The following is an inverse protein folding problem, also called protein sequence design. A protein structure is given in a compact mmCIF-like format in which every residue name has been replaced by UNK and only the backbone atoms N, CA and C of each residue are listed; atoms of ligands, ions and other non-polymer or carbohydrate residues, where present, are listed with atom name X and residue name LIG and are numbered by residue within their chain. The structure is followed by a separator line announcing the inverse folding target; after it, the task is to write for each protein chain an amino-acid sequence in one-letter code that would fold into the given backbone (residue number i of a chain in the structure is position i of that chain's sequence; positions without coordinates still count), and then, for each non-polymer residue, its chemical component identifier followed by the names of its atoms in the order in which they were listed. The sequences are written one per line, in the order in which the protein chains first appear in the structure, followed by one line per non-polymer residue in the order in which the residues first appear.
data_IF_617806359662
#
_entry.id   IF_617806359662
#
_cell.length_a   1.000
_cell.length_b   1.000
_cell.length_c   1.000
_cell.angle_alpha   90.00
_cell.angle_beta   90.00
_cell.angle_gamma   90.00
#
_symmetry.space_group_name_H-M   'P 1'
#
loop_
_entity.id
_entity.type
_entity.pdbx_description
1 polymer ?
2 non-polymer ?
3 non-polymer ?
4 non-polymer ?
5 water ?
#
# COMPACT_ATOMS: atom_id res chain seq x y z
N UNK A 2 8.96 10.56 -22.68
CA UNK A 2 9.01 11.17 -21.32
C UNK A 2 8.16 10.41 -20.31
N UNK A 3 6.85 10.36 -20.55
CA UNK A 3 5.90 9.94 -19.52
C UNK A 3 5.71 8.44 -19.35
N UNK A 4 5.75 7.68 -20.44
CA UNK A 4 5.39 6.26 -20.36
C UNK A 4 6.53 5.29 -20.74
N UNK A 5 7.74 5.83 -20.86
CA UNK A 5 8.93 5.04 -21.19
C UNK A 5 9.38 4.14 -20.03
N UNK A 6 10.55 3.53 -20.18
CA UNK A 6 11.15 2.72 -19.11
C UNK A 6 11.69 3.62 -18.00
N UNK A 7 10.79 4.24 -17.26
CA UNK A 7 11.15 5.20 -16.23
C UNK A 7 9.94 5.43 -15.33
N UNK A 8 10.04 5.05 -14.05
CA UNK A 8 8.90 5.16 -13.14
C UNK A 8 8.69 6.64 -12.80
N UNK A 9 7.49 7.14 -13.10
CA UNK A 9 7.13 8.53 -12.88
C UNK A 9 5.96 8.57 -11.91
N UNK A 10 6.03 9.47 -10.93
CA UNK A 10 4.90 9.74 -10.01
C UNK A 10 4.49 11.18 -10.11
N UNK A 11 3.18 11.41 -10.21
CA UNK A 11 2.59 12.71 -9.96
C UNK A 11 2.19 12.75 -8.50
N UNK A 12 2.48 13.86 -7.82
CA UNK A 12 2.10 14.02 -6.43
C UNK A 12 1.19 15.24 -6.34
N UNK A 13 0.05 15.06 -5.69
CA UNK A 13 -0.94 16.14 -5.55
C UNK A 13 -1.32 16.28 -4.08
N UNK A 14 -1.14 17.49 -3.56
CA UNK A 14 -1.25 17.77 -2.13
C UNK A 14 -2.42 18.70 -1.80
N UNK A 15 -3.22 19.06 -2.79
CA UNK A 15 -4.27 20.07 -2.59
C UNK A 15 -5.24 19.69 -1.47
N UNK A 16 -5.58 18.41 -1.37
CA UNK A 16 -6.57 17.96 -0.39
C UNK A 16 -5.99 17.32 0.87
N UNK A 17 -4.77 17.67 1.22
CA UNK A 17 -4.12 17.17 2.45
C UNK A 17 -4.68 17.87 3.69
N UNK A 18 -4.66 19.19 3.67
CA UNK A 18 -5.20 19.99 4.76
C UNK A 18 -6.54 20.56 4.34
N UNK A 19 -7.60 20.04 4.96
CA UNK A 19 -8.95 20.44 4.63
C UNK A 19 -9.66 20.87 5.90
N UNK A 20 -10.56 21.82 5.77
CA UNK A 20 -11.33 22.30 6.93
C UNK A 20 -12.78 22.53 6.55
N UNK A 21 -13.64 22.52 7.55
CA UNK A 21 -14.99 23.03 7.38
C UNK A 21 -15.08 24.29 8.24
N UNK A 22 -15.72 25.32 7.72
CA UNK A 22 -15.90 26.58 8.44
C UNK A 22 -17.38 26.79 8.77
N UNK A 23 -17.65 27.38 9.93
CA UNK A 23 -19.01 27.54 10.40
C UNK A 23 -19.16 28.82 11.16
N UNK A 24 -20.21 29.58 10.84
CA UNK A 24 -20.57 30.77 11.59
C UNK A 24 -21.40 30.27 12.77
N UNK A 25 -20.95 30.53 13.99
CA UNK A 25 -21.66 30.08 15.20
C UNK A 25 -22.84 31.00 15.50
N UNK A 26 -23.65 30.59 16.47
CA UNK A 26 -24.78 31.43 16.90
C UNK A 26 -24.31 32.77 17.47
N UNK A 27 -23.05 32.81 17.94
CA UNK A 27 -22.51 34.03 18.52
C UNK A 27 -21.87 34.93 17.46
N UNK A 28 -21.82 34.46 16.21
CA UNK A 28 -21.33 35.26 15.10
C UNK A 28 -19.84 35.13 14.83
N UNK A 29 -19.19 34.15 15.44
CA UNK A 29 -17.78 33.90 15.18
C UNK A 29 -17.58 32.73 14.24
N UNK A 30 -16.36 32.57 13.75
CA UNK A 30 -16.03 31.54 12.79
C UNK A 30 -15.28 30.41 13.47
N UNK A 31 -15.81 29.19 13.40
CA UNK A 31 -15.06 28.02 13.83
C UNK A 31 -14.51 27.32 12.60
N UNK A 32 -13.26 26.89 12.70
CA UNK A 32 -12.57 26.21 11.62
C UNK A 32 -12.11 24.88 12.20
N UNK A 33 -12.66 23.78 11.67
CA UNK A 33 -12.32 22.45 12.17
C UNK A 33 -11.69 21.64 11.05
N UNK A 34 -10.47 21.12 11.25
CA UNK A 34 -9.92 20.27 10.20
C UNK A 34 -10.74 19.02 9.98
N UNK A 35 -10.77 18.54 8.74
CA UNK A 35 -11.33 17.23 8.43
C UNK A 35 -10.25 16.43 7.71
N UNK A 36 -10.46 15.12 7.61
CA UNK A 36 -9.43 14.24 7.04
C UNK A 36 -9.12 14.65 5.61
N UNK A 37 -7.85 14.51 5.23
CA UNK A 37 -7.41 14.78 3.87
C UNK A 37 -6.73 13.57 3.25
N UNK A 38 -6.11 13.80 2.09
CA UNK A 38 -5.40 12.72 1.41
C UNK A 38 -4.33 13.28 0.50
N UNK A 39 -3.23 12.52 0.37
CA UNK A 39 -2.24 12.74 -0.66
C UNK A 39 -2.52 11.76 -1.79
N UNK A 40 -2.44 12.24 -3.02
CA UNK A 40 -2.54 11.38 -4.18
C UNK A 40 -1.16 11.23 -4.82
N UNK A 41 -0.71 10.00 -4.98
CA UNK A 41 0.57 9.69 -5.63
C UNK A 41 0.24 8.73 -6.76
N UNK A 42 0.50 9.14 -7.99
CA UNK A 42 -0.08 8.46 -9.17
C UNK A 42 0.97 8.12 -10.22
N UNK A 43 0.98 6.86 -10.65
CA UNK A 43 1.85 6.39 -11.72
C UNK A 43 1.07 6.38 -13.04
N UNK A 44 1.38 7.30 -13.97
CA UNK A 44 0.56 7.43 -15.18
C UNK A 44 0.72 6.26 -16.15
N UNK A 45 1.80 5.50 -16.03
CA UNK A 45 1.96 4.35 -16.92
C UNK A 45 1.07 3.19 -16.52
N UNK A 46 1.10 2.81 -15.24
CA UNK A 46 0.38 1.62 -14.78
C UNK A 46 -1.03 1.92 -14.26
N UNK A 47 -1.32 3.19 -13.97
CA UNK A 47 -2.57 3.54 -13.32
C UNK A 47 -2.58 3.41 -11.81
N UNK A 48 -1.47 3.01 -11.21
CA UNK A 48 -1.40 2.83 -9.77
C UNK A 48 -1.55 4.14 -9.02
N UNK A 49 -2.50 4.18 -8.09
CA UNK A 49 -2.62 5.28 -7.14
C UNK A 49 -2.27 4.78 -5.74
N UNK A 50 -1.38 5.50 -5.08
CA UNK A 50 -1.18 5.36 -3.65
C UNK A 50 -1.96 6.51 -3.03
N UNK A 51 -2.95 6.18 -2.22
CA UNK A 51 -3.76 7.17 -1.51
C UNK A 51 -3.36 7.14 -0.05
N UNK A 52 -2.67 8.20 0.39
CA UNK A 52 -2.30 8.33 1.78
C UNK A 52 -3.36 9.17 2.47
N UNK A 53 -4.12 8.53 3.35
CA UNK A 53 -5.15 9.25 4.08
C UNK A 53 -4.48 9.96 5.23
N UNK A 54 -4.77 11.25 5.35
CA UNK A 54 -4.23 12.10 6.39
C UNK A 54 -5.32 12.34 7.43
N UNK A 55 -5.13 11.78 8.62
CA UNK A 55 -6.10 11.92 9.68
C UNK A 55 -5.84 13.18 10.44
N UNK A 56 -6.91 13.82 10.92
CA UNK A 56 -6.84 15.15 11.56
C UNK A 56 -5.94 15.23 12.80
N UNK A 57 -5.72 14.09 13.44
CA UNK A 57 -4.85 14.03 14.63
C UNK A 57 -3.43 14.53 14.37
N UNK A 58 -2.97 14.44 13.13
CA UNK A 58 -1.62 14.90 12.80
C UNK A 58 -1.42 16.40 12.97
N UNK A 59 -2.51 17.17 12.94
CA UNK A 59 -2.44 18.63 12.91
C UNK A 59 -2.34 19.31 14.26
N UNK A 60 -2.39 18.55 15.34
CA UNK A 60 -2.84 19.09 16.60
C UNK A 60 -2.03 20.29 17.10
N UNK A 61 -0.71 20.22 16.99
CA UNK A 61 0.17 21.24 17.51
C UNK A 61 0.23 22.69 17.03
N UNK A 62 0.20 22.92 15.72
CA UNK A 62 0.80 24.12 15.10
C UNK A 62 -0.11 25.08 14.32
N UNK A 63 0.37 26.30 14.11
CA UNK A 63 -0.31 27.27 13.25
C UNK A 63 0.13 27.02 11.80
N UNK A 64 -0.37 27.85 10.88
CA UNK A 64 -0.01 27.77 9.45
C UNK A 64 -0.01 26.34 8.95
N UNK A 65 -1.11 25.65 9.22
CA UNK A 65 -1.25 24.25 8.85
C UNK A 65 -1.23 24.10 7.33
N UNK A 66 -1.62 25.14 6.60
CA UNK A 66 -1.54 25.15 5.14
C UNK A 66 -0.13 24.99 4.62
N UNK A 67 0.83 25.65 5.27
CA UNK A 67 2.24 25.48 4.91
C UNK A 67 2.75 24.15 5.41
N UNK A 68 2.42 23.82 6.65
CA UNK A 68 2.89 22.57 7.25
C UNK A 68 2.48 21.36 6.40
N UNK A 69 1.29 21.42 5.81
CA UNK A 69 0.79 20.32 4.96
C UNK A 69 1.68 19.98 3.78
N UNK A 70 2.34 20.96 3.19
CA UNK A 70 3.29 20.70 2.10
C UNK A 70 4.46 19.85 2.62
N UNK A 71 4.91 20.20 3.82
CA UNK A 71 5.99 19.45 4.46
C UNK A 71 5.59 18.06 4.84
N UNK A 72 4.37 17.93 5.38
CA UNK A 72 3.80 16.63 5.74
C UNK A 72 3.67 15.76 4.49
N UNK A 73 3.22 16.36 3.40
CA UNK A 73 3.15 15.65 2.12
C UNK A 73 4.52 15.11 1.71
N UNK A 74 5.55 15.95 1.79
CA UNK A 74 6.89 15.52 1.38
C UNK A 74 7.43 14.42 2.29
N UNK A 75 7.17 14.54 3.59
CA UNK A 75 7.53 13.53 4.56
C UNK A 75 6.92 12.17 4.20
N UNK A 76 5.65 12.18 3.84
CA UNK A 76 4.95 10.95 3.49
C UNK A 76 5.41 10.36 2.15
N UNK A 77 5.76 11.22 1.19
CA UNK A 77 6.30 10.72 -0.08
C UNK A 77 7.61 9.99 0.18
N UNK A 78 8.48 10.58 1.00
CA UNK A 78 9.75 9.97 1.34
C UNK A 78 9.55 8.66 2.09
N UNK A 79 8.56 8.62 2.99
CA UNK A 79 8.28 7.40 3.76
C UNK A 79 7.85 6.28 2.84
N UNK A 80 7.04 6.62 1.84
CA UNK A 80 6.60 5.63 0.85
C UNK A 80 7.80 5.11 0.08
N UNK A 81 8.64 6.02 -0.39
CA UNK A 81 9.85 5.62 -1.11
C UNK A 81 10.71 4.68 -0.27
N UNK A 82 10.92 5.02 1.00
CA UNK A 82 11.72 4.20 1.92
C UNK A 82 11.11 2.80 2.15
N UNK A 83 9.78 2.68 2.01
CA UNK A 83 9.10 1.40 2.22
C UNK A 83 9.13 0.49 0.97
N UNK A 84 9.59 1.05 -0.15
CA UNK A 84 9.65 0.32 -1.41
C UNK A 84 11.08 -0.15 -1.74
N UNK A 85 11.21 -1.34 -2.35
CA UNK A 85 12.50 -1.73 -2.91
C UNK A 85 12.98 -0.68 -3.91
N UNK A 86 14.29 -0.57 -4.08
CA UNK A 86 14.87 0.47 -4.97
C UNK A 86 14.29 0.42 -6.37
N UNK A 87 14.09 -0.80 -6.87
CA UNK A 87 13.61 -0.96 -8.23
C UNK A 87 12.16 -0.47 -8.43
N UNK A 88 11.43 -0.24 -7.33
CA UNK A 88 10.08 0.29 -7.40
C UNK A 88 10.03 1.80 -7.10
N UNK A 89 11.17 2.39 -6.74
CA UNK A 89 11.19 3.83 -6.44
C UNK A 89 11.11 4.64 -7.73
N UNK A 90 10.45 5.80 -7.68
CA UNK A 90 10.33 6.60 -8.88
C UNK A 90 11.66 7.19 -9.30
N UNK A 91 11.81 7.37 -10.61
CA UNK A 91 12.93 8.11 -11.17
C UNK A 91 12.60 9.61 -11.21
N UNK A 92 11.34 9.95 -11.43
CA UNK A 92 10.91 11.35 -11.48
C UNK A 92 9.66 11.55 -10.65
N UNK A 93 9.61 12.67 -9.93
CA UNK A 93 8.41 13.07 -9.21
C UNK A 93 7.99 14.43 -9.77
N UNK A 94 6.73 14.50 -10.22
CA UNK A 94 6.20 15.70 -10.85
C UNK A 94 5.12 16.27 -9.95
N UNK A 95 5.23 17.55 -9.62
CA UNK A 95 4.18 18.23 -8.84
C UNK A 95 3.61 19.36 -9.66
N UNK A 96 2.28 19.46 -9.71
CA UNK A 96 1.66 20.60 -10.37
C UNK A 96 1.48 21.76 -9.40
N UNK A 97 1.79 21.54 -8.13
CA UNK A 97 1.82 22.62 -7.15
C UNK A 97 3.27 22.97 -6.80
N UNK A 98 3.68 24.16 -7.20
CA UNK A 98 5.04 24.67 -6.98
C UNK A 98 5.48 24.66 -5.51
N UNK A 99 4.52 24.79 -4.59
CA UNK A 99 4.81 24.83 -3.16
C UNK A 99 5.44 23.55 -2.64
N UNK A 100 5.26 22.46 -3.37
CA UNK A 100 5.84 21.17 -3.01
C UNK A 100 7.31 21.01 -3.38
N UNK A 101 7.85 21.88 -4.23
CA UNK A 101 9.21 21.66 -4.75
C UNK A 101 10.30 21.67 -3.69
N UNK A 102 10.34 22.70 -2.84
CA UNK A 102 11.40 22.78 -1.84
C UNK A 102 11.24 21.72 -0.74
N UNK A 103 10.02 21.53 -0.23
CA UNK A 103 9.87 20.47 0.76
C UNK A 103 10.29 19.10 0.25
N UNK A 104 9.96 18.78 -0.99
CA UNK A 104 10.39 17.49 -1.56
C UNK A 104 11.89 17.44 -1.73
N UNK A 105 12.48 18.53 -2.22
CA UNK A 105 13.94 18.58 -2.38
C UNK A 105 14.64 18.25 -1.07
N UNK A 106 14.16 18.83 0.03
CA UNK A 106 14.79 18.67 1.34
C UNK A 106 14.56 17.25 1.88
N UNK A 107 13.37 16.69 1.65
CA UNK A 107 13.04 15.35 2.14
C UNK A 107 13.66 14.21 1.37
N UNK A 108 14.08 14.46 0.13
CA UNK A 108 14.59 13.38 -0.72
C UNK A 108 16.09 13.46 -0.99
N UNK A 109 16.81 14.15 -0.11
CA UNK A 109 18.26 14.31 -0.29
C UNK A 109 19.02 12.98 -0.31
N UNK A 110 18.49 11.96 0.37
CA UNK A 110 19.10 10.62 0.33
C UNK A 110 18.82 9.84 -0.94
N UNK A 111 18.06 10.42 -1.87
CA UNK A 111 17.72 9.74 -3.12
C UNK A 111 18.20 10.55 -4.32
N UNK A 112 19.52 10.56 -4.57
CA UNK A 112 20.06 11.40 -5.64
C UNK A 112 19.61 11.03 -7.04
N UNK A 113 19.13 9.79 -7.24
CA UNK A 113 18.60 9.35 -8.54
C UNK A 113 17.25 10.00 -8.87
N UNK A 114 16.55 10.50 -7.86
CA UNK A 114 15.19 11.01 -8.10
C UNK A 114 15.21 12.47 -8.57
N UNK A 115 14.61 12.72 -9.73
CA UNK A 115 14.44 14.07 -10.27
C UNK A 115 13.07 14.61 -9.88
N UNK A 116 13.04 15.83 -9.37
CA UNK A 116 11.80 16.48 -8.96
C UNK A 116 11.55 17.65 -9.90
N UNK A 117 10.37 17.74 -10.49
CA UNK A 117 10.06 18.87 -11.34
C UNK A 117 8.65 19.36 -11.17
N UNK A 118 8.46 20.63 -11.48
CA UNK A 118 7.15 21.25 -11.44
C UNK A 118 6.46 21.08 -12.77
N UNK A 119 5.19 21.44 -12.81
CA UNK A 119 4.36 21.28 -13.99
C UNK A 119 3.25 22.32 -13.98
N UNK A 120 2.92 22.81 -15.18
CA UNK A 120 1.85 23.77 -15.37
C UNK A 120 0.57 23.04 -15.76
N UNK A 121 0.60 21.72 -15.78
CA UNK A 121 -0.55 20.93 -16.19
C UNK A 121 -1.66 21.00 -15.15
N UNK A 122 -2.87 20.82 -15.64
CA UNK A 122 -4.08 20.80 -14.82
C UNK A 122 -4.48 19.35 -14.60
N UNK A 123 -4.08 18.81 -13.46
CA UNK A 123 -4.23 17.39 -13.19
C UNK A 123 -4.84 17.25 -11.80
N UNK A 124 -6.16 17.47 -11.69
CA UNK A 124 -6.76 17.54 -10.36
C UNK A 124 -7.05 16.16 -9.80
N UNK A 125 -5.99 15.42 -9.45
CA UNK A 125 -6.12 14.06 -8.88
C UNK A 125 -6.94 14.12 -7.61
N UNK A 126 -6.88 15.25 -6.91
CA UNK A 126 -7.67 15.43 -5.70
C UNK A 126 -9.18 15.34 -5.99
N UNK A 127 -9.60 15.60 -7.23
CA UNK A 127 -11.02 15.46 -7.59
C UNK A 127 -11.55 14.03 -7.35
N UNK A 128 -10.65 13.06 -7.17
CA UNK A 128 -11.07 11.71 -6.75
C UNK A 128 -11.98 11.73 -5.51
N UNK A 129 -11.88 12.76 -4.67
CA UNK A 129 -12.76 12.90 -3.49
C UNK A 129 -14.22 12.95 -3.85
N UNK A 130 -14.52 13.41 -5.06
CA UNK A 130 -15.91 13.54 -5.51
C UNK A 130 -16.52 12.18 -5.90
N UNK A 131 -15.69 11.16 -6.05
CA UNK A 131 -16.16 9.80 -6.31
C UNK A 131 -16.46 9.17 -4.95
N UNK A 132 -17.67 8.68 -4.75
CA UNK A 132 -18.12 8.28 -3.40
C UNK A 132 -17.18 7.28 -2.71
N UNK A 133 -16.61 6.35 -3.48
CA UNK A 133 -15.67 5.36 -2.94
C UNK A 133 -14.55 6.04 -2.15
N UNK A 134 -13.90 7.04 -2.76
CA UNK A 134 -12.78 7.70 -2.11
C UNK A 134 -13.28 8.64 -1.00
N UNK A 135 -14.36 9.37 -1.28
CA UNK A 135 -14.88 10.38 -0.36
C UNK A 135 -15.22 9.84 1.01
N UNK A 136 -15.99 8.76 1.02
CA UNK A 136 -16.39 8.09 2.26
C UNK A 136 -15.21 7.49 2.98
N UNK A 137 -14.32 6.86 2.22
CA UNK A 137 -13.11 6.27 2.78
C UNK A 137 -12.32 7.31 3.58
N UNK A 138 -12.10 8.46 2.97
CA UNK A 138 -11.35 9.54 3.60
C UNK A 138 -12.11 10.12 4.79
N UNK A 139 -13.39 10.42 4.59
CA UNK A 139 -14.23 10.99 5.64
C UNK A 139 -14.24 10.13 6.91
N UNK A 140 -14.39 8.82 6.74
CA UNK A 140 -14.64 7.91 7.88
C UNK A 140 -13.39 7.36 8.57
N UNK A 141 -12.22 7.63 8.02
CA UNK A 141 -10.97 7.12 8.57
C UNK A 141 -10.76 7.65 9.97
N UNK A 142 -10.23 6.81 10.86
CA UNK A 142 -9.97 7.20 12.23
C UNK A 142 -8.48 7.24 12.54
N UNK A 143 -7.66 6.96 11.52
CA UNK A 143 -6.21 6.95 11.68
C UNK A 143 -5.57 7.05 10.28
N UNK A 144 -4.28 7.39 10.21
CA UNK A 144 -3.64 7.42 8.88
C UNK A 144 -3.47 6.02 8.34
N UNK A 145 -3.54 5.89 7.02
CA UNK A 145 -3.33 4.62 6.35
C UNK A 145 -3.08 4.89 4.88
N UNK A 146 -2.50 3.92 4.21
CA UNK A 146 -2.29 4.03 2.79
C UNK A 146 -3.10 2.95 2.09
N UNK A 147 -3.78 3.35 1.02
CA UNK A 147 -4.65 2.44 0.28
C UNK A 147 -4.23 2.48 -1.19
N UNK A 148 -4.12 1.29 -1.80
CA UNK A 148 -3.74 1.19 -3.20
C UNK A 148 -4.98 1.05 -4.09
N UNK A 149 -4.94 1.73 -5.24
CA UNK A 149 -5.97 1.61 -6.26
C UNK A 149 -5.35 1.54 -7.65
N UNK A 150 -6.14 1.03 -8.60
CA UNK A 150 -5.81 1.03 -10.01
C UNK A 150 -6.83 1.94 -10.69
N UNK A 151 -6.41 3.13 -11.09
CA UNK A 151 -7.35 4.13 -11.60
C UNK A 151 -7.71 3.93 -13.06
N UNK A 152 -7.11 2.94 -13.71
CA UNK A 152 -7.45 2.63 -15.11
C UNK A 152 -8.38 1.42 -15.24
N UNK A 153 -8.81 0.85 -14.13
CA UNK A 153 -9.66 -0.33 -14.16
C UNK A 153 -9.05 -1.35 -15.15
N UNK A 154 -9.83 -1.88 -16.08
CA UNK A 154 -9.33 -2.84 -17.07
C UNK A 154 -8.98 -2.24 -18.43
N UNK A 155 -8.85 -0.91 -18.51
CA UNK A 155 -8.64 -0.27 -19.82
C UNK A 155 -7.40 -0.70 -20.52
N UNK A 156 -6.33 -0.98 -19.76
CA UNK A 156 -5.05 -1.28 -20.38
C UNK A 156 -5.05 -2.61 -21.16
N UNK A 157 -6.08 -3.44 -20.96
CA UNK A 157 -6.21 -4.64 -21.78
C UNK A 157 -6.40 -4.29 -23.26
N UNK A 158 -7.02 -3.14 -23.54
CA UNK A 158 -7.32 -2.74 -24.92
C UNK A 158 -6.84 -1.36 -25.38
N UNK A 159 -6.40 -0.50 -24.47
CA UNK A 159 -5.82 0.79 -24.86
C UNK A 159 -4.45 1.00 -24.22
N UNK A 160 -3.68 1.92 -24.79
CA UNK A 160 -2.36 2.25 -24.29
C UNK A 160 -2.43 3.05 -23.00
N UNK A 161 -1.29 3.13 -22.32
CA UNK A 161 -1.17 4.00 -21.16
C UNK A 161 -1.43 5.46 -21.50
N UNK A 162 -0.93 5.90 -22.64
CA UNK A 162 -1.17 7.27 -23.10
C UNK A 162 -2.68 7.54 -23.22
N UNK A 163 -3.42 6.62 -23.84
CA UNK A 163 -4.85 6.78 -24.04
C UNK A 163 -5.58 6.77 -22.71
N UNK A 164 -5.18 5.85 -21.86
CA UNK A 164 -5.78 5.71 -20.53
C UNK A 164 -5.58 6.98 -19.69
N UNK A 165 -4.37 7.51 -19.68
CA UNK A 165 -4.04 8.75 -18.96
C UNK A 165 -4.92 9.90 -19.47
N UNK A 166 -5.02 10.03 -20.79
CA UNK A 166 -5.83 11.09 -21.37
C UNK A 166 -7.29 10.99 -20.96
N UNK A 167 -7.81 9.77 -20.92
CA UNK A 167 -9.19 9.53 -20.48
C UNK A 167 -9.36 9.90 -19.02
N UNK A 168 -8.43 9.46 -18.18
CA UNK A 168 -8.49 9.77 -16.74
C UNK A 168 -8.48 11.26 -16.48
N UNK A 169 -7.59 11.98 -17.16
CA UNK A 169 -7.47 13.41 -16.93
C UNK A 169 -8.76 14.13 -17.33
N UNK A 170 -9.34 13.75 -18.47
CA UNK A 170 -10.62 14.33 -18.86
C UNK A 170 -11.68 14.08 -17.79
N UNK A 171 -11.71 12.86 -17.25
CA UNK A 171 -12.68 12.52 -16.19
C UNK A 171 -12.47 13.39 -14.95
N UNK A 172 -11.23 13.47 -14.47
CA UNK A 172 -10.94 14.22 -13.26
C UNK A 172 -11.23 15.69 -13.44
N UNK A 173 -10.79 16.25 -14.57
CA UNK A 173 -11.02 17.65 -14.85
C UNK A 173 -12.50 17.97 -14.97
N UNK A 174 -13.27 17.07 -15.59
CA UNK A 174 -14.71 17.27 -15.69
C UNK A 174 -15.38 17.23 -14.32
N UNK A 175 -14.99 16.28 -13.47
CA UNK A 175 -15.49 16.22 -12.10
C UNK A 175 -15.13 17.48 -11.32
N UNK A 176 -13.93 18.00 -11.56
CA UNK A 176 -13.43 19.19 -10.88
C UNK A 176 -14.27 20.38 -11.24
N UNK A 177 -14.52 20.58 -12.54
CA UNK A 177 -15.20 21.79 -13.01
C UNK A 177 -16.72 21.74 -12.90
N UNK A 178 -17.32 20.57 -13.11
CA UNK A 178 -18.77 20.42 -13.00
C UNK A 178 -19.14 18.98 -12.61
N UNK A 179 -19.03 18.70 -11.32
CA UNK A 179 -19.24 17.37 -10.77
C UNK A 179 -20.58 16.74 -11.16
N UNK A 180 -21.66 17.48 -11.00
CA UNK A 180 -22.99 16.93 -11.28
C UNK A 180 -23.13 16.50 -12.74
N UNK A 181 -22.71 17.36 -13.66
CA UNK A 181 -22.86 17.09 -15.08
C UNK A 181 -21.92 15.98 -15.55
N UNK A 182 -20.71 15.95 -15.01
CA UNK A 182 -19.75 14.89 -15.33
C UNK A 182 -20.33 13.52 -14.97
N UNK A 183 -20.95 13.44 -13.80
CA UNK A 183 -21.52 12.17 -13.35
C UNK A 183 -22.65 11.70 -14.26
N UNK A 184 -23.41 12.63 -14.84
CA UNK A 184 -24.46 12.28 -15.79
C UNK A 184 -23.87 11.75 -17.09
N UNK A 185 -22.86 12.46 -17.61
CA UNK A 185 -22.17 12.05 -18.85
C UNK A 185 -21.62 10.63 -18.69
N UNK A 186 -21.05 10.35 -17.52
CA UNK A 186 -20.47 9.05 -17.22
C UNK A 186 -21.50 7.93 -16.94
N UNK A 187 -22.79 8.26 -16.96
CA UNK A 187 -23.83 7.25 -16.84
C UNK A 187 -24.83 7.40 -18.00
N UNK A 188 -24.43 6.93 -19.20
CA UNK A 188 -25.24 7.15 -20.41
C UNK A 188 -26.51 6.30 -20.51
N UNK A 189 -26.60 5.22 -19.72
CA UNK A 189 -27.73 4.29 -19.78
C UNK A 189 -28.22 3.96 -18.37
N UNK A 190 -29.49 3.56 -18.26
CA UNK A 190 -30.03 3.15 -16.97
C UNK A 190 -29.24 1.95 -16.44
N UNK A 191 -28.80 1.07 -17.34
CA UNK A 191 -28.07 -0.14 -16.96
C UNK A 191 -26.56 0.07 -16.76
N UNK A 192 -26.07 1.30 -16.91
CA UNK A 192 -24.63 1.58 -16.72
C UNK A 192 -24.24 1.28 -15.28
N UNK A 193 -23.30 0.36 -15.11
CA UNK A 193 -22.77 0.02 -13.78
C UNK A 193 -21.26 0.23 -13.68
N UNK A 194 -20.81 0.44 -12.46
CA UNK A 194 -19.39 0.37 -12.13
C UNK A 194 -19.23 -0.91 -11.33
N UNK A 195 -18.32 -1.78 -11.75
CA UNK A 195 -18.06 -3.00 -10.98
C UNK A 195 -17.57 -2.65 -9.57
N UNK A 196 -17.86 -3.52 -8.58
CA UNK A 196 -17.45 -3.23 -7.19
C UNK A 196 -15.95 -2.93 -7.05
N UNK A 197 -15.12 -3.60 -7.85
CA UNK A 197 -13.66 -3.46 -7.78
C UNK A 197 -13.11 -2.41 -8.72
N UNK A 198 -13.99 -1.79 -9.51
CA UNK A 198 -13.58 -0.70 -10.43
C UNK A 198 -13.90 0.66 -9.86
N UNK A 199 -13.25 1.69 -10.41
CA UNK A 199 -13.54 3.08 -10.06
C UNK A 199 -14.55 3.71 -11.02
N UNK A 200 -14.43 3.39 -12.29
CA UNK A 200 -15.18 4.02 -13.38
C UNK A 200 -16.14 3.05 -13.99
N UNK A 201 -17.15 3.58 -14.71
CA UNK A 201 -18.18 2.68 -15.25
C UNK A 201 -17.66 1.76 -16.32
N UNK A 202 -18.38 0.65 -16.52
CA UNK A 202 -18.16 -0.23 -17.64
C UNK A 202 -18.92 0.31 -18.83
N UNK A 203 -18.17 0.77 -19.84
CA UNK A 203 -18.75 1.33 -21.06
C UNK A 203 -18.15 0.65 -22.28
N UNK A 204 -18.93 0.57 -23.36
CA UNK A 204 -18.41 0.07 -24.63
C UNK A 204 -17.47 1.10 -25.24
N UNK A 205 -16.75 0.70 -26.27
CA UNK A 205 -15.81 1.60 -26.93
C UNK A 205 -16.52 2.82 -27.53
N UNK A 206 -17.68 2.60 -28.15
CA UNK A 206 -18.50 3.69 -28.71
C UNK A 206 -18.91 4.67 -27.62
N UNK A 207 -19.32 4.14 -26.47
CA UNK A 207 -19.77 4.97 -25.36
C UNK A 207 -18.64 5.82 -24.83
N UNK A 208 -17.44 5.25 -24.77
CA UNK A 208 -16.27 6.02 -24.33
C UNK A 208 -15.94 7.14 -25.27
N UNK A 209 -16.09 6.91 -26.57
CA UNK A 209 -15.82 7.95 -27.55
C UNK A 209 -16.71 9.15 -27.27
N UNK A 210 -18.00 8.87 -27.10
CA UNK A 210 -18.99 9.92 -26.85
C UNK A 210 -18.72 10.61 -25.52
N UNK A 211 -18.42 9.82 -24.49
CA UNK A 211 -18.08 10.36 -23.17
C UNK A 211 -16.88 11.30 -23.27
N UNK A 212 -15.83 10.86 -23.95
CA UNK A 212 -14.59 11.66 -24.01
C UNK A 212 -14.83 13.01 -24.69
N UNK A 213 -15.65 13.01 -25.72
CA UNK A 213 -15.99 14.27 -26.39
C UNK A 213 -16.80 15.17 -25.45
N UNK A 214 -17.76 14.58 -24.74
CA UNK A 214 -18.62 15.37 -23.86
C UNK A 214 -17.86 15.96 -22.69
N UNK A 215 -16.94 15.19 -22.11
CA UNK A 215 -16.14 15.68 -20.99
C UNK A 215 -15.24 16.82 -21.44
N UNK A 216 -14.64 16.66 -22.61
CA UNK A 216 -13.83 17.71 -23.17
C UNK A 216 -14.63 19.01 -23.34
N UNK A 217 -15.85 18.88 -23.85
CA UNK A 217 -16.71 20.05 -24.06
C UNK A 217 -17.14 20.68 -22.75
N UNK A 218 -17.36 19.86 -21.73
CA UNK A 218 -17.68 20.37 -20.40
C UNK A 218 -16.50 21.19 -19.86
N UNK A 219 -15.29 20.67 -20.03
CA UNK A 219 -14.10 21.37 -19.56
C UNK A 219 -13.92 22.71 -20.30
N UNK A 220 -14.21 22.73 -21.60
CA UNK A 220 -14.11 23.96 -22.37
C UNK A 220 -15.17 24.98 -21.97
N UNK A 221 -16.34 24.49 -21.57
CA UNK A 221 -17.44 25.38 -21.19
C UNK A 221 -17.20 26.08 -19.86
N UNK A 222 -16.30 25.54 -19.03
CA UNK A 222 -16.04 26.16 -17.71
C UNK A 222 -14.72 25.71 -17.11
N UNK B 2 16.52 -17.76 -15.05
CA UNK B 2 16.46 -17.02 -13.76
C UNK B 2 15.14 -17.28 -13.03
N UNK B 3 15.23 -17.88 -11.85
CA UNK B 3 14.05 -18.15 -11.03
C UNK B 3 13.40 -16.85 -10.58
N UNK B 4 14.17 -15.99 -9.92
CA UNK B 4 13.66 -14.69 -9.50
C UNK B 4 13.82 -13.70 -10.66
N UNK B 5 12.87 -13.72 -11.58
CA UNK B 5 12.89 -12.87 -12.77
C UNK B 5 11.79 -11.79 -12.72
N UNK B 6 11.60 -11.09 -13.85
CA UNK B 6 10.43 -10.22 -14.06
C UNK B 6 9.09 -10.90 -13.77
N UNK B 7 9.08 -12.24 -13.83
CA UNK B 7 7.92 -13.06 -13.49
C UNK B 7 7.74 -13.10 -11.97
N UNK B 8 6.73 -12.39 -11.46
CA UNK B 8 6.56 -12.14 -10.04
C UNK B 8 6.12 -13.38 -9.24
N UNK B 9 6.84 -13.64 -8.16
CA UNK B 9 6.52 -14.73 -7.25
C UNK B 9 6.11 -14.11 -5.92
N UNK B 10 4.99 -14.59 -5.37
CA UNK B 10 4.58 -14.24 -3.99
C UNK B 10 4.51 -15.46 -3.11
N UNK B 11 5.14 -15.36 -1.94
CA UNK B 11 4.93 -16.32 -0.84
C UNK B 11 3.88 -15.71 0.06
N UNK B 12 2.87 -16.51 0.43
CA UNK B 12 1.79 -16.04 1.27
C UNK B 12 1.73 -16.87 2.54
N UNK B 13 1.68 -16.18 3.67
CA UNK B 13 1.53 -16.82 4.97
C UNK B 13 0.55 -15.98 5.79
N UNK B 14 -0.07 -16.59 6.80
CA UNK B 14 -1.00 -15.88 7.66
C UNK B 14 -0.79 -16.30 9.10
N UNK B 15 -1.34 -15.52 10.02
CA UNK B 15 -1.29 -15.88 11.42
C UNK B 15 -2.33 -15.11 12.21
N UNK B 16 -2.85 -15.75 13.25
CA UNK B 16 -3.59 -15.07 14.27
C UNK B 16 -2.57 -14.21 15.02
N UNK B 17 -3.03 -13.10 15.57
CA UNK B 17 -2.20 -12.26 16.43
C UNK B 17 -2.97 -12.11 17.73
N UNK B 18 -2.50 -12.74 18.80
CA UNK B 18 -3.24 -12.67 20.07
C UNK B 18 -3.07 -11.30 20.68
N UNK B 19 -4.17 -10.72 21.15
CA UNK B 19 -4.14 -9.38 21.71
C UNK B 19 -4.63 -9.38 23.14
N UNK B 20 -4.08 -8.46 23.94
CA UNK B 20 -4.51 -8.26 25.31
C UNK B 20 -5.95 -7.75 25.32
N UNK B 21 -6.74 -8.22 26.28
CA UNK B 21 -8.10 -7.73 26.44
C UNK B 21 -8.08 -6.30 26.95
N UNK B 22 -8.82 -5.43 26.26
CA UNK B 22 -9.03 -4.06 26.69
C UNK B 22 -10.39 -3.96 27.38
N UNK B 23 -10.39 -3.49 28.62
CA UNK B 23 -11.59 -3.43 29.43
C UNK B 23 -12.28 -2.11 29.31
N UNK B 24 -13.60 -2.14 29.40
CA UNK B 24 -14.39 -0.92 29.39
C UNK B 24 -14.16 -0.20 30.71
N UNK B 25 -13.87 1.10 30.60
CA UNK B 25 -13.60 1.95 31.77
C UNK B 25 -14.89 2.21 32.55
N UNK B 26 -15.99 2.35 31.82
CA UNK B 26 -17.34 2.40 32.39
C UNK B 26 -18.26 1.62 31.45
N UNK B 27 -19.46 1.28 31.92
CA UNK B 27 -20.34 0.38 31.16
C UNK B 27 -20.75 0.89 29.77
N UNK B 28 -20.91 2.21 29.65
CA UNK B 28 -21.24 2.83 28.36
C UNK B 28 -20.03 3.17 27.50
N UNK B 29 -18.85 2.75 27.95
CA UNK B 29 -17.60 3.02 27.24
C UNK B 29 -17.58 2.26 25.91
N UNK B 30 -17.24 2.98 24.85
CA UNK B 30 -17.16 2.39 23.51
C UNK B 30 -15.98 1.42 23.44
N UNK B 31 -16.12 0.37 22.63
CA UNK B 31 -15.04 -0.57 22.38
C UNK B 31 -14.74 -0.62 20.88
N UNK B 32 -13.49 -0.94 20.55
CA UNK B 32 -13.06 -1.08 19.16
C UNK B 32 -12.43 -2.45 18.99
N UNK B 33 -12.88 -3.17 17.97
CA UNK B 33 -12.40 -4.52 17.73
C UNK B 33 -10.92 -4.50 17.36
N UNK B 34 -10.09 -5.34 18.00
CA UNK B 34 -8.66 -5.22 17.81
C UNK B 34 -8.12 -5.82 16.52
N UNK B 35 -7.03 -5.25 16.03
CA UNK B 35 -6.25 -5.89 14.99
C UNK B 35 -5.67 -7.19 15.59
N UNK B 36 -6.09 -8.33 15.08
CA UNK B 36 -5.72 -9.62 15.68
C UNK B 36 -5.40 -10.70 14.65
N UNK B 37 -4.96 -10.27 13.48
CA UNK B 37 -4.57 -11.19 12.44
C UNK B 37 -3.69 -10.49 11.44
N UNK B 38 -2.85 -11.26 10.75
CA UNK B 38 -1.94 -10.72 9.76
C UNK B 38 -1.77 -11.67 8.61
N UNK B 39 -1.71 -11.09 7.42
CA UNK B 39 -1.41 -11.84 6.20
C UNK B 39 -0.15 -11.23 5.57
N UNK B 40 0.80 -12.10 5.27
CA UNK B 40 2.10 -11.72 4.75
C UNK B 40 2.17 -12.13 3.30
N UNK B 41 2.44 -11.18 2.42
CA UNK B 41 2.51 -11.44 0.98
C UNK B 41 3.86 -10.90 0.56
N UNK B 42 4.76 -11.81 0.18
CA UNK B 42 6.18 -11.51 0.07
C UNK B 42 6.80 -11.86 -1.27
N UNK B 43 7.49 -10.88 -1.86
CA UNK B 43 8.21 -11.03 -3.11
C UNK B 43 9.69 -11.26 -2.82
N UNK B 44 10.18 -12.49 -3.02
CA UNK B 44 11.55 -12.79 -2.63
C UNK B 44 12.62 -12.17 -3.54
N UNK B 45 12.25 -11.78 -4.75
CA UNK B 45 13.22 -11.12 -5.64
C UNK B 45 13.57 -9.72 -5.13
N UNK B 46 12.55 -8.96 -4.75
CA UNK B 46 12.74 -7.54 -4.42
C UNK B 46 12.77 -7.25 -2.92
N UNK B 47 12.26 -8.16 -2.10
CA UNK B 47 12.16 -7.95 -0.65
C UNK B 47 10.87 -7.25 -0.24
N UNK B 48 10.01 -6.95 -1.21
CA UNK B 48 8.73 -6.33 -0.91
C UNK B 48 7.81 -7.22 -0.09
N UNK B 49 7.33 -6.68 1.02
CA UNK B 49 6.29 -7.30 1.81
C UNK B 49 5.05 -6.40 1.80
N UNK B 50 3.91 -6.98 1.42
CA UNK B 50 2.61 -6.38 1.65
C UNK B 50 2.11 -7.06 2.92
N UNK B 51 1.90 -6.27 3.96
CA UNK B 51 1.39 -6.78 5.24
C UNK B 51 -0.04 -6.32 5.40
N UNK B 52 -0.97 -7.26 5.43
CA UNK B 52 -2.36 -6.92 5.69
C UNK B 52 -2.65 -7.24 7.14
N UNK B 53 -2.99 -6.21 7.90
CA UNK B 53 -3.40 -6.39 9.28
C UNK B 53 -4.93 -6.35 9.31
N UNK B 54 -5.52 -7.30 10.00
CA UNK B 54 -6.94 -7.50 9.94
C UNK B 54 -7.56 -7.72 11.30
N UNK B 55 -8.87 -7.60 11.35
CA UNK B 55 -9.64 -8.10 12.48
C UNK B 55 -10.43 -9.31 12.07
N UNK B 56 -10.28 -10.37 12.86
CA UNK B 56 -11.14 -11.55 12.76
C UNK B 56 -11.92 -11.73 14.07
N UNK B 57 -13.23 -11.88 13.98
CA UNK B 57 -14.05 -12.09 15.17
C UNK B 57 -14.16 -13.57 15.56
N UNK B 58 -13.62 -14.44 14.72
CA UNK B 58 -13.87 -15.87 14.85
C UNK B 58 -12.62 -16.71 15.00
N UNK B 59 -11.51 -16.09 15.37
CA UNK B 59 -10.25 -16.83 15.49
C UNK B 59 -10.37 -17.96 16.49
N UNK B 60 -11.18 -17.78 17.54
CA UNK B 60 -11.29 -18.81 18.59
C UNK B 60 -11.97 -20.09 18.09
N UNK B 61 -12.71 -19.98 16.98
CA UNK B 61 -13.38 -21.13 16.38
C UNK B 61 -12.61 -21.82 15.26
N UNK B 62 -11.38 -21.37 14.96
CA UNK B 62 -10.62 -21.98 13.87
C UNK B 62 -10.19 -23.38 14.29
N UNK B 63 -10.32 -24.33 13.36
CA UNK B 63 -10.01 -25.73 13.69
C UNK B 63 -8.63 -25.82 14.33
N UNK B 64 -7.64 -25.23 13.67
CA UNK B 64 -6.30 -25.12 14.21
C UNK B 64 -6.10 -23.70 14.73
N UNK B 65 -6.12 -23.56 16.05
CA UNK B 65 -5.95 -22.27 16.69
C UNK B 65 -4.60 -21.70 16.31
N UNK B 66 -4.59 -20.44 15.90
CA UNK B 66 -3.35 -19.78 15.47
C UNK B 66 -3.36 -19.43 14.00
N UNK B 67 -4.21 -20.09 13.23
CA UNK B 67 -4.36 -19.82 11.80
C UNK B 67 -5.55 -18.91 11.58
N UNK B 68 -5.53 -18.16 10.49
CA UNK B 68 -6.71 -17.43 10.05
C UNK B 68 -7.59 -18.36 9.23
N UNK B 69 -8.87 -18.01 9.15
CA UNK B 69 -9.78 -18.69 8.25
C UNK B 69 -9.20 -18.65 6.84
N UNK B 70 -9.23 -19.78 6.14
CA UNK B 70 -8.59 -19.82 4.82
C UNK B 70 -9.32 -18.93 3.80
N UNK B 71 -10.63 -18.76 3.99
CA UNK B 71 -11.40 -17.83 3.14
C UNK B 71 -10.99 -16.40 3.35
N UNK B 72 -10.65 -16.04 4.59
CA UNK B 72 -10.16 -14.69 4.91
C UNK B 72 -8.85 -14.41 4.20
N UNK B 73 -7.90 -15.32 4.35
CA UNK B 73 -6.62 -15.16 3.71
C UNK B 73 -6.82 -15.05 2.19
N UNK B 74 -7.63 -15.93 1.63
CA UNK B 74 -7.83 -15.95 0.18
C UNK B 74 -8.50 -14.67 -0.33
N UNK B 75 -9.53 -14.18 0.36
CA UNK B 75 -10.21 -12.97 -0.05
C UNK B 75 -9.29 -11.75 -0.02
N UNK B 76 -8.41 -11.70 0.97
CA UNK B 76 -7.49 -10.57 1.13
C UNK B 76 -6.41 -10.58 0.06
N UNK B 77 -5.92 -11.75 -0.30
CA UNK B 77 -4.98 -11.87 -1.40
C UNK B 77 -5.66 -11.43 -2.69
N UNK B 78 -6.91 -11.85 -2.91
CA UNK B 78 -7.65 -11.43 -4.10
C UNK B 78 -7.88 -9.91 -4.15
N UNK B 79 -8.22 -9.31 -3.01
CA UNK B 79 -8.45 -7.86 -2.94
C UNK B 79 -7.17 -7.11 -3.28
N UNK B 80 -6.03 -7.56 -2.76
CA UNK B 80 -4.75 -6.94 -3.10
C UNK B 80 -4.50 -7.01 -4.61
N UNK B 81 -4.68 -8.19 -5.20
CA UNK B 81 -4.46 -8.35 -6.64
C UNK B 81 -5.38 -7.43 -7.46
N UNK B 82 -6.65 -7.35 -7.09
CA UNK B 82 -7.60 -6.46 -7.78
C UNK B 82 -7.20 -4.98 -7.65
N UNK B 83 -6.49 -4.63 -6.60
CA UNK B 83 -6.05 -3.23 -6.43
C UNK B 83 -4.77 -2.89 -7.20
N UNK B 84 -4.06 -3.89 -7.72
CA UNK B 84 -2.80 -3.68 -8.44
C UNK B 84 -2.97 -3.67 -9.95
N UNK B 85 -2.21 -2.82 -10.65
CA UNK B 85 -2.15 -2.97 -12.10
C UNK B 85 -1.72 -4.39 -12.47
N UNK B 86 -2.19 -4.87 -13.62
CA UNK B 86 -1.88 -6.23 -14.08
C UNK B 86 -0.39 -6.52 -14.09
N UNK B 87 0.42 -5.54 -14.50
CA UNK B 87 1.87 -5.80 -14.58
C UNK B 87 2.52 -5.99 -13.20
N UNK B 88 1.79 -5.70 -12.12
CA UNK B 88 2.29 -5.93 -10.76
C UNK B 88 1.69 -7.18 -10.10
N UNK B 89 0.78 -7.85 -10.79
CA UNK B 89 0.15 -9.05 -10.26
C UNK B 89 1.13 -10.21 -10.37
N UNK B 90 1.05 -11.15 -9.42
CA UNK B 90 2.00 -12.26 -9.40
C UNK B 90 1.71 -13.26 -10.50
N UNK B 91 2.75 -13.92 -10.99
CA UNK B 91 2.59 -15.07 -11.87
C UNK B 91 2.37 -16.35 -11.07
N UNK B 92 3.02 -16.45 -9.90
CA UNK B 92 2.83 -17.60 -9.02
C UNK B 92 2.67 -17.14 -7.59
N UNK B 93 1.80 -17.84 -6.88
CA UNK B 93 1.64 -17.67 -5.46
C UNK B 93 2.00 -18.99 -4.81
N UNK B 94 2.89 -18.92 -3.81
CA UNK B 94 3.38 -20.12 -3.13
C UNK B 94 2.88 -20.12 -1.68
N UNK B 95 2.24 -21.21 -1.29
CA UNK B 95 1.78 -21.36 0.09
C UNK B 95 2.37 -22.61 0.73
N UNK B 96 2.68 -22.52 2.01
CA UNK B 96 3.16 -23.67 2.76
C UNK B 96 2.04 -24.30 3.59
N UNK B 97 0.96 -23.56 3.86
CA UNK B 97 -0.14 -24.07 4.68
C UNK B 97 -0.88 -25.26 4.06
N UNK B 98 -1.22 -25.15 2.78
CA UNK B 98 -1.66 -26.27 1.94
C UNK B 98 -3.17 -26.50 1.96
N UNK B 99 -3.83 -26.01 2.99
CA UNK B 99 -5.28 -25.96 3.01
C UNK B 99 -5.64 -25.02 1.89
N UNK B 100 -4.74 -24.05 1.75
CA UNK B 100 -4.90 -22.79 1.02
C UNK B 100 -4.98 -22.92 -0.50
N UNK B 101 -4.55 -24.04 -1.07
CA UNK B 101 -4.48 -24.18 -2.53
C UNK B 101 -5.84 -23.96 -3.19
N UNK B 102 -6.84 -24.72 -2.76
CA UNK B 102 -8.16 -24.65 -3.38
C UNK B 102 -8.85 -23.30 -3.13
N UNK B 103 -8.84 -22.79 -1.87
CA UNK B 103 -9.44 -21.47 -1.64
C UNK B 103 -8.84 -20.37 -2.51
N UNK B 104 -7.52 -20.40 -2.72
CA UNK B 104 -6.89 -19.37 -3.55
C UNK B 104 -7.28 -19.52 -5.01
N UNK B 105 -7.25 -20.76 -5.51
CA UNK B 105 -7.68 -21.04 -6.88
C UNK B 105 -9.11 -20.58 -7.12
N UNK B 106 -9.99 -20.83 -6.15
CA UNK B 106 -11.39 -20.43 -6.28
C UNK B 106 -11.52 -18.90 -6.26
N UNK B 107 -10.95 -18.26 -5.24
CA UNK B 107 -11.01 -16.79 -5.15
C UNK B 107 -10.31 -16.09 -6.28
N UNK B 108 -9.35 -16.77 -6.92
CA UNK B 108 -8.63 -16.20 -8.05
C UNK B 108 -9.05 -16.76 -9.40
N UNK B 109 -10.30 -17.21 -9.50
CA UNK B 109 -10.87 -17.72 -10.74
C UNK B 109 -10.70 -16.72 -11.88
N UNK B 110 -10.98 -15.45 -11.60
CA UNK B 110 -10.89 -14.38 -12.62
C UNK B 110 -9.46 -14.07 -13.07
N UNK B 111 -8.46 -14.71 -12.46
CA UNK B 111 -7.05 -14.49 -12.78
C UNK B 111 -6.37 -15.80 -13.20
N UNK B 112 -6.72 -16.31 -14.39
CA UNK B 112 -6.20 -17.63 -14.80
C UNK B 112 -4.69 -17.66 -15.09
N UNK B 113 -4.05 -16.50 -15.25
CA UNK B 113 -2.60 -16.44 -15.39
C UNK B 113 -1.82 -16.78 -14.11
N UNK B 114 -2.49 -16.72 -12.95
CA UNK B 114 -1.82 -16.89 -11.68
C UNK B 114 -1.87 -18.35 -11.28
N UNK B 115 -0.68 -18.94 -11.11
CA UNK B 115 -0.57 -20.35 -10.73
C UNK B 115 -0.28 -20.44 -9.23
N UNK B 116 -1.05 -21.27 -8.55
CA UNK B 116 -0.91 -21.44 -7.11
C UNK B 116 -0.18 -22.77 -6.87
N UNK B 117 0.86 -22.72 -6.02
CA UNK B 117 1.70 -23.89 -5.75
C UNK B 117 1.93 -24.08 -4.26
N UNK B 118 2.04 -25.34 -3.85
CA UNK B 118 2.36 -25.68 -2.47
C UNK B 118 3.85 -25.87 -2.29
N UNK B 119 4.33 -25.63 -1.07
CA UNK B 119 5.74 -25.77 -0.76
C UNK B 119 5.94 -26.37 0.62
N UNK B 120 7.08 -27.03 0.79
CA UNK B 120 7.50 -27.59 2.07
C UNK B 120 8.43 -26.63 2.81
N UNK B 121 8.77 -25.52 2.18
CA UNK B 121 9.67 -24.55 2.80
C UNK B 121 9.08 -24.15 4.17
N UNK B 122 9.95 -24.09 5.17
CA UNK B 122 9.55 -23.57 6.47
C UNK B 122 9.82 -22.08 6.45
N UNK B 123 8.75 -21.30 6.45
CA UNK B 123 8.86 -19.85 6.31
C UNK B 123 7.95 -19.17 7.32
N UNK B 124 8.41 -19.06 8.59
CA UNK B 124 7.57 -18.57 9.67
C UNK B 124 7.51 -17.05 9.72
N UNK B 125 6.78 -16.47 8.78
CA UNK B 125 6.61 -15.03 8.75
C UNK B 125 6.03 -14.45 10.03
N UNK B 126 5.27 -15.26 10.75
CA UNK B 126 4.73 -14.81 12.04
C UNK B 126 5.84 -14.30 12.96
N UNK B 127 7.07 -14.79 12.78
CA UNK B 127 8.19 -14.28 13.59
C UNK B 127 8.43 -12.79 13.43
N UNK B 128 7.93 -12.16 12.36
CA UNK B 128 8.02 -10.70 12.22
C UNK B 128 7.40 -9.97 13.40
N UNK B 129 6.37 -10.55 13.98
CA UNK B 129 5.67 -9.97 15.12
C UNK B 129 6.63 -9.73 16.29
N UNK B 130 7.74 -10.47 16.34
CA UNK B 130 8.73 -10.30 17.40
C UNK B 130 9.69 -9.13 17.19
N UNK B 131 9.62 -8.49 16.02
CA UNK B 131 10.49 -7.38 15.66
C UNK B 131 9.77 -6.06 15.96
N UNK B 132 10.46 -5.14 16.63
CA UNK B 132 9.83 -3.91 17.17
C UNK B 132 9.03 -3.11 16.15
N UNK B 133 9.55 -2.97 14.93
CA UNK B 133 8.85 -2.21 13.89
C UNK B 133 7.45 -2.77 13.60
N UNK B 134 7.34 -4.10 13.56
CA UNK B 134 6.05 -4.75 13.35
C UNK B 134 5.16 -4.72 14.58
N UNK B 135 5.72 -5.00 15.74
CA UNK B 135 4.95 -4.98 16.98
C UNK B 135 4.35 -3.61 17.23
N UNK B 136 5.14 -2.56 17.02
CA UNK B 136 4.69 -1.18 17.22
C UNK B 136 3.49 -0.85 16.33
N UNK B 137 3.54 -1.34 15.10
CA UNK B 137 2.45 -1.14 14.15
C UNK B 137 1.16 -1.75 14.66
N UNK B 138 1.24 -3.01 15.07
CA UNK B 138 0.10 -3.74 15.62
C UNK B 138 -0.46 -3.00 16.82
N UNK B 139 0.42 -2.51 17.70
CA UNK B 139 -0.02 -1.86 18.93
C UNK B 139 -0.63 -0.47 18.70
N UNK B 140 -0.31 0.15 17.57
CA UNK B 140 -0.79 1.50 17.27
C UNK B 140 -2.04 1.47 16.38
N UNK B 141 -2.10 0.54 15.43
CA UNK B 141 -3.17 0.49 14.46
C UNK B 141 -4.47 -0.08 15.02
N UNK B 142 -5.59 0.53 14.64
CA UNK B 142 -6.92 0.07 15.02
C UNK B 142 -7.79 -0.30 13.81
N UNK B 143 -7.43 0.19 12.62
CA UNK B 143 -8.21 -0.11 11.41
C UNK B 143 -7.47 -1.13 10.53
N UNK B 144 -8.22 -2.11 9.98
CA UNK B 144 -7.58 -3.02 9.04
C UNK B 144 -7.00 -2.26 7.86
N UNK B 145 -5.83 -2.66 7.42
CA UNK B 145 -5.12 -1.91 6.40
C UNK B 145 -3.95 -2.72 5.88
N UNK B 146 -3.39 -2.22 4.80
CA UNK B 146 -2.24 -2.76 4.12
C UNK B 146 -1.06 -1.84 4.38
N UNK B 147 0.09 -2.40 4.79
CA UNK B 147 1.29 -1.64 5.01
C UNK B 147 2.42 -2.27 4.20
N UNK B 148 3.20 -1.43 3.53
CA UNK B 148 4.33 -1.89 2.71
C UNK B 148 5.64 -1.85 3.50
N UNK B 149 6.47 -2.87 3.30
CA UNK B 149 7.81 -2.91 3.87
C UNK B 149 8.80 -3.43 2.83
N UNK B 150 10.07 -3.06 3.05
CA UNK B 150 11.19 -3.59 2.31
C UNK B 150 11.97 -4.48 3.30
N UNK B 151 11.77 -5.80 3.21
CA UNK B 151 12.34 -6.71 4.22
C UNK B 151 13.83 -6.97 4.04
N UNK B 152 14.41 -6.48 2.95
CA UNK B 152 15.83 -6.64 2.73
C UNK B 152 16.66 -5.40 3.07
N UNK B 153 16.05 -4.34 3.61
CA UNK B 153 16.80 -3.12 3.94
C UNK B 153 17.65 -2.74 2.70
N UNK B 154 18.96 -2.51 2.87
CA UNK B 154 19.83 -2.13 1.75
C UNK B 154 20.69 -3.31 1.26
N UNK B 155 20.34 -4.54 1.66
CA UNK B 155 21.18 -5.70 1.32
C UNK B 155 21.44 -5.85 -0.15
N UNK B 156 20.44 -5.58 -0.98
CA UNK B 156 20.59 -5.80 -2.43
C UNK B 156 21.61 -4.90 -3.12
N UNK B 157 22.13 -3.89 -2.42
CA UNK B 157 23.24 -3.11 -2.93
C UNK B 157 24.50 -3.95 -3.10
N UNK B 158 24.61 -5.01 -2.29
CA UNK B 158 25.83 -5.83 -2.26
C UNK B 158 25.62 -7.33 -2.49
N UNK B 159 24.44 -7.87 -2.18
CA UNK B 159 24.21 -9.31 -2.34
C UNK B 159 23.06 -9.57 -3.30
N UNK B 160 23.00 -10.78 -3.84
CA UNK B 160 21.91 -11.16 -4.73
C UNK B 160 20.60 -11.34 -3.97
N UNK B 161 19.51 -11.34 -4.71
CA UNK B 161 18.19 -11.59 -4.15
C UNK B 161 18.12 -12.95 -3.48
N UNK B 162 18.79 -13.93 -4.07
CA UNK B 162 18.81 -15.30 -3.54
C UNK B 162 19.45 -15.35 -2.16
N UNK B 163 20.58 -14.66 -2.03
CA UNK B 163 21.30 -14.59 -0.77
C UNK B 163 20.53 -13.79 0.27
N UNK B 164 19.89 -12.71 -0.15
CA UNK B 164 19.02 -11.95 0.73
C UNK B 164 17.89 -12.81 1.26
N UNK B 165 17.27 -13.59 0.37
CA UNK B 165 16.18 -14.48 0.75
C UNK B 165 16.66 -15.50 1.78
N UNK B 166 17.82 -16.12 1.53
CA UNK B 166 18.41 -17.07 2.48
C UNK B 166 18.68 -16.46 3.86
N UNK B 167 19.18 -15.23 3.88
CA UNK B 167 19.42 -14.53 5.15
C UNK B 167 18.11 -14.28 5.90
N UNK B 168 17.10 -13.79 5.19
CA UNK B 168 15.80 -13.55 5.80
C UNK B 168 15.21 -14.83 6.37
N UNK B 169 15.29 -15.94 5.62
CA UNK B 169 14.78 -17.23 6.10
C UNK B 169 15.43 -17.60 7.44
N UNK B 170 16.75 -17.47 7.50
CA UNK B 170 17.49 -17.78 8.72
C UNK B 170 17.02 -16.91 9.88
N UNK B 171 16.87 -15.61 9.64
CA UNK B 171 16.45 -14.69 10.69
C UNK B 171 15.06 -15.07 11.21
N UNK B 172 14.12 -15.28 10.30
CA UNK B 172 12.75 -15.60 10.70
C UNK B 172 12.69 -16.93 11.46
N UNK B 173 13.39 -17.94 10.96
CA UNK B 173 13.40 -19.24 11.62
C UNK B 173 14.01 -19.16 13.03
N UNK B 174 15.07 -18.36 13.16
CA UNK B 174 15.73 -18.21 14.45
C UNK B 174 14.84 -17.48 15.45
N UNK B 175 14.24 -16.38 15.02
CA UNK B 175 13.28 -15.65 15.87
C UNK B 175 12.12 -16.55 16.28
N UNK B 176 11.69 -17.43 15.38
CA UNK B 176 10.56 -18.31 15.65
C UNK B 176 10.86 -19.30 16.76
N UNK B 177 12.03 -19.92 16.69
CA UNK B 177 12.37 -21.00 17.63
C UNK B 177 12.95 -20.47 18.94
N UNK B 178 13.68 -19.37 18.88
CA UNK B 178 14.28 -18.81 20.09
C UNK B 178 14.53 -17.32 19.98
N UNK B 179 13.47 -16.55 20.26
CA UNK B 179 13.47 -15.10 20.15
C UNK B 179 14.63 -14.46 20.91
N UNK B 180 14.76 -14.81 22.18
CA UNK B 180 15.76 -14.19 23.05
C UNK B 180 17.17 -14.41 22.52
N UNK B 181 17.50 -15.65 22.19
CA UNK B 181 18.83 -15.98 21.68
C UNK B 181 19.08 -15.33 20.31
N UNK B 182 18.06 -15.35 19.44
CA UNK B 182 18.19 -14.76 18.11
C UNK B 182 18.54 -13.28 18.20
N UNK B 183 17.85 -12.57 19.08
CA UNK B 183 18.10 -11.14 19.27
C UNK B 183 19.52 -10.84 19.77
N UNK B 184 20.06 -11.71 20.63
CA UNK B 184 21.46 -11.59 21.08
C UNK B 184 22.42 -11.83 19.91
N UNK B 185 22.18 -12.88 19.12
CA UNK B 185 23.01 -13.16 17.95
C UNK B 185 23.01 -11.98 16.97
N UNK B 186 21.86 -11.34 16.79
CA UNK B 186 21.72 -10.19 15.89
C UNK B 186 22.30 -8.89 16.44
N UNK B 187 22.81 -8.91 17.66
CA UNK B 187 23.58 -7.79 18.20
C UNK B 187 25.01 -8.24 18.55
N UNK B 188 25.84 -8.49 17.52
CA UNK B 188 27.17 -9.05 17.77
C UNK B 188 28.11 -8.12 18.55
N UNK B 189 27.86 -6.82 18.46
CA UNK B 189 28.69 -5.82 19.12
C UNK B 189 27.83 -4.86 19.94
N UNK B 190 28.43 -4.26 20.97
CA UNK B 190 27.73 -3.31 21.83
C UNK B 190 27.24 -2.09 21.05
N UNK B 191 27.96 -1.74 19.98
CA UNK B 191 27.62 -0.60 19.13
C UNK B 191 26.63 -0.93 18.00
N UNK B 192 26.29 -2.21 17.84
CA UNK B 192 25.34 -2.62 16.78
C UNK B 192 24.02 -1.87 16.90
N UNK B 193 23.59 -1.24 15.81
CA UNK B 193 22.31 -0.55 15.75
C UNK B 193 21.51 -0.91 14.50
N UNK B 194 20.22 -0.56 14.54
CA UNK B 194 19.33 -0.65 13.40
C UNK B 194 18.91 0.75 13.00
N UNK B 195 19.07 1.10 11.72
CA UNK B 195 18.62 2.41 11.21
C UNK B 195 17.12 2.55 11.39
N UNK B 196 16.64 3.79 11.56
CA UNK B 196 15.20 4.00 11.79
C UNK B 196 14.30 3.51 10.65
N UNK B 197 14.80 3.54 9.43
CA UNK B 197 14.01 3.14 8.27
C UNK B 197 14.27 1.69 7.88
N UNK B 198 15.09 1.00 8.67
CA UNK B 198 15.42 -0.41 8.42
C UNK B 198 14.76 -1.31 9.40
N UNK B 199 14.63 -2.58 9.04
CA UNK B 199 14.07 -3.61 9.91
C UNK B 199 15.15 -4.34 10.70
N UNK B 200 16.31 -4.56 10.06
CA UNK B 200 17.42 -5.38 10.60
C UNK B 200 18.64 -4.55 10.86
N UNK B 201 19.57 -5.07 11.68
CA UNK B 201 20.73 -4.26 12.05
C UNK B 201 21.69 -3.99 10.90
N UNK B 202 22.47 -2.93 11.05
CA UNK B 202 23.54 -2.60 10.12
C UNK B 202 24.78 -3.39 10.51
N UNK B 203 25.18 -4.31 9.63
CA UNK B 203 26.35 -5.15 9.85
C UNK B 203 27.19 -5.22 8.58
N UNK B 204 28.51 -5.31 8.74
CA UNK B 204 29.37 -5.50 7.57
C UNK B 204 29.08 -6.88 7.00
N UNK B 205 29.43 -7.08 5.74
CA UNK B 205 29.14 -8.35 5.09
C UNK B 205 29.84 -9.51 5.81
N UNK B 206 30.95 -9.22 6.48
CA UNK B 206 31.71 -10.20 7.26
C UNK B 206 30.98 -10.58 8.55
N UNK B 207 30.45 -9.58 9.25
CA UNK B 207 29.65 -9.81 10.45
C UNK B 207 28.42 -10.65 10.14
N UNK B 208 27.78 -10.38 9.01
CA UNK B 208 26.60 -11.16 8.58
C UNK B 208 26.90 -12.63 8.47
N UNK B 209 28.10 -12.98 7.99
CA UNK B 209 28.49 -14.37 7.86
C UNK B 209 28.51 -15.07 9.21
N UNK B 210 29.10 -14.41 10.21
CA UNK B 210 29.19 -14.99 11.54
C UNK B 210 27.83 -15.07 12.20
N UNK B 211 27.01 -14.06 11.98
CA UNK B 211 25.64 -14.03 12.48
C UNK B 211 24.87 -15.21 11.91
N UNK B 212 25.00 -15.41 10.60
CA UNK B 212 24.29 -16.49 9.93
C UNK B 212 24.68 -17.87 10.45
N UNK B 213 25.97 -18.09 10.70
CA UNK B 213 26.43 -19.36 11.24
C UNK B 213 25.77 -19.64 12.59
N UNK B 214 25.70 -18.64 13.45
CA UNK B 214 25.09 -18.81 14.77
C UNK B 214 23.58 -19.05 14.71
N UNK B 215 22.88 -18.34 13.81
CA UNK B 215 21.45 -18.55 13.65
C UNK B 215 21.17 -19.97 13.16
N UNK B 216 21.99 -20.44 12.23
CA UNK B 216 21.93 -21.84 11.77
C UNK B 216 22.03 -22.82 12.94
N UNK B 217 23.00 -22.60 13.81
CA UNK B 217 23.21 -23.47 14.97
C UNK B 217 22.06 -23.37 15.96
N UNK B 218 21.52 -22.17 16.11
CA UNK B 218 20.34 -21.96 16.94
C UNK B 218 19.14 -22.78 16.44
N UNK B 219 18.93 -22.78 15.11
CA UNK B 219 17.79 -23.48 14.52
C UNK B 219 17.99 -24.99 14.66
N UNK B 220 19.21 -25.46 14.38
CA UNK B 220 19.59 -26.86 14.63
C UNK B 220 19.35 -27.29 16.08
N UNK B 221 19.66 -26.40 17.03
CA UNK B 221 19.54 -26.71 18.47
C UNK B 221 18.16 -27.25 18.87
N UNK B 222 17.09 -26.75 18.22
CA UNK B 222 15.77 -27.38 18.33
C UNK B 222 14.80 -26.82 17.29
X LIG C 1 -9.38 21.37 -14.38
X LIG D 1 1.40 25.55 -4.24
X LIG E 1 -5.36 21.44 -8.45
X LIG E 1 -6.54 21.46 -9.26
X LIG E 1 -4.11 21.46 -9.33
X LIG E 1 -2.95 21.28 -8.49
X LIG E 1 -4.19 20.35 -10.36
X LIG E 1 -3.09 20.44 -11.27
X LIG F 1 -1.18 3.96 12.98
X LIG F 1 -1.36 5.33 13.40
X LIG F 1 -1.38 3.90 11.47
X LIG F 1 -2.74 3.52 11.18
X LIG F 1 -0.40 2.91 10.83
X LIG F 1 -0.46 3.08 9.40
X LIG G 1 2.28 -20.23 7.60
X LIG H 1 7.25 -4.03 -11.58
X LIG I 1 -10.81 -22.21 7.36
X LIG J 1 -5.58 -10.38 28.16
#
# INVERSE_FOLDING_TARGET
GELFSNQIIWFVEDTNVYRVTIHKTFEGNLTTKPINGAIFIFNPRTGQLFLKIIHTSVWAGQKRLGQLAKWKTAEEVAALIRSLPVEEQPKQIIVTRKGMLDPLEVHLLDFPNIVIKGSELQLPFQACLKVEKFGDLILKATEPQMVLFNLYDDWLKTISSYTAFSRLILILRALHVNNDRAKVILKPDKTTITEPHHIWPTLTDEEWIKVEVQLKDLILAD
GELFSNQIIWFVEDTNVYRVTIHKTFEGNLTTKPINGAIFIFNPRTGQLFLKIIHTSVWAGQKRLGQLAKWKTAEEVAALIRSLPVEEQPKQIIVTRKGMLDPLEVHLLDFPNIVIKGSELQLPFQACLKVEKFGDLILKATEPQMVLFNLYDDWLKTISSYTAFSRLILILRALHVNNDRAKVILKPDKTTITEPHHIWPTLTDEEWIKVEVQLKDLILAD
CL CL
CL CL
GOL C1 O1 C2 O2 C3 O3
GOL C1 O1 C2 O2 C3 O3
MG MG
MG MG
CL CL
CL CL
#
